data_IF_509656698293
#
_entry.id   IF_509656698293
#
_cell.length_a   1.000
_cell.length_b   1.000
_cell.length_c   1.000
_cell.angle_alpha   90.00
_cell.angle_beta   90.00
_cell.angle_gamma   90.00
#
_symmetry.space_group_name_H-M   'P 1'
#
loop_
_entity.id
_entity.type
_entity.pdbx_description
1 polymer ?
#
# COMPACT_ATOMS: atom_id res chain seq x y z
N UNK A 1 7.80 -3.07 -13.52
CA UNK A 1 6.64 -2.46 -14.36
C UNK A 1 6.84 -1.46 -15.03
N UNK A 2 7.29 -0.75 -15.87
CA UNK A 2 7.43 0.23 -16.55
C UNK A 2 6.51 1.00 -17.70
N UNK A 3 6.17 2.14 -17.46
CA UNK A 3 5.40 2.97 -18.50
C UNK A 3 4.44 2.24 -19.44
N UNK A 4 5.34 1.79 -21.13
CA UNK A 4 4.51 1.15 -21.49
C UNK A 4 4.39 -0.49 -21.57
N UNK A 5 4.55 -1.24 -20.19
CA UNK A 5 4.22 -2.67 -19.51
C UNK A 5 2.53 -2.74 -20.19
N UNK A 6 2.32 -3.49 -21.26
CA UNK A 6 0.95 -3.96 -21.07
C UNK A 6 -0.06 -4.20 -19.95
N UNK A 7 0.57 -5.04 -18.63
CA UNK A 7 0.16 -4.81 -17.71
C UNK A 7 -0.23 -3.53 -16.50
N UNK A 8 0.21 -2.16 -17.19
CA UNK A 8 -0.42 -0.75 -17.03
C UNK A 8 -2.00 -0.83 -17.40
N UNK A 9 -2.22 -1.46 -17.91
CA UNK A 9 -3.51 -1.22 -18.32
C UNK A 9 -4.57 -1.67 -17.09
N UNK A 10 -3.85 -2.72 -16.19
CA UNK A 10 -4.70 -2.88 -14.68
C UNK A 10 -4.22 -2.46 -13.44
N UNK A 11 -3.58 -1.04 -14.21
CA UNK A 11 -3.39 0.37 -12.99
C UNK A 11 -4.92 1.51 -13.28
N UNK A 12 -5.12 1.13 -12.19
CA UNK A 12 -6.44 1.67 -11.95
C UNK A 12 -5.82 3.34 -11.64
N UNK A 13 -5.05 3.30 -10.18
CA UNK A 13 -4.85 4.81 -9.89
C UNK A 13 -3.94 5.58 -10.97
N UNK A 14 -4.75 6.65 -10.94
CA UNK A 14 -4.13 7.57 -12.14
C UNK A 14 -2.34 8.30 -11.49
N UNK A 15 -1.83 8.45 -10.19
CA UNK A 15 -1.12 8.41 -9.43
C UNK A 15 -0.18 7.59 -9.30
N UNK A 16 -0.36 6.29 -9.40
CA UNK A 16 0.82 5.10 -9.68
C UNK A 16 1.24 5.24 -11.50
N UNK A 17 0.00 5.80 -12.29
CA UNK A 17 0.41 5.67 -13.32
C UNK A 17 1.71 7.06 -13.80
N UNK A 18 1.47 8.55 -12.90
CA UNK A 18 2.54 9.03 -12.90
C UNK A 18 4.04 8.54 -12.14
N UNK A 19 3.89 7.82 -11.15
CA UNK A 19 5.34 7.42 -11.09
C UNK A 19 5.97 6.36 -11.90
N UNK A 20 4.95 5.54 -12.42
CA UNK A 20 5.94 4.70 -13.43
C UNK A 20 6.11 5.43 -14.56
N UNK A 21 5.89 6.84 -14.99
CA UNK A 21 6.25 7.42 -16.58
C UNK A 21 7.63 8.18 -15.38
N UNK A 22 7.38 8.72 -14.35
CA UNK A 22 8.33 9.04 -13.90
C UNK A 22 9.62 7.63 -13.64
N UNK A 23 10.00 6.78 -13.93
CA UNK A 23 10.64 5.62 -13.39
C UNK A 23 10.24 4.88 -12.66
N UNK A 24 9.56 4.96 -11.31
CA UNK A 24 9.45 4.29 -10.45
C UNK A 24 8.72 2.74 -10.43
N UNK A 25 9.09 1.95 -9.66
CA UNK A 25 8.62 0.84 -9.49
C UNK A 25 7.01 0.76 -8.68
N UNK A 26 5.95 0.25 -9.02
CA UNK A 26 4.84 -0.01 -8.13
C UNK A 26 4.88 0.02 -6.78
N UNK A 27 6.45 -0.94 -6.43
CA UNK A 27 6.50 -0.88 -5.01
C UNK A 27 7.12 -0.04 -3.99
N UNK A 28 7.83 0.94 -4.73
CA UNK A 28 8.36 2.35 -4.46
C UNK A 28 6.79 3.45 -4.26
N UNK A 29 6.27 3.24 -5.45
CA UNK A 29 4.78 4.25 -5.25
C UNK A 29 4.09 3.75 -4.23
N UNK A 30 3.65 2.23 -3.58
CA UNK A 30 2.65 1.94 -2.77
C UNK A 30 3.64 2.59 -1.54
N UNK A 31 5.21 2.04 -1.30
CA UNK A 31 5.70 2.69 -0.37
C UNK A 31 5.48 3.97 0.43
N UNK A 32 5.47 4.71 -0.97
CA UNK A 32 5.21 6.09 -0.53
C UNK A 32 3.79 6.81 0.04
N UNK A 33 2.58 5.92 -0.14
CA UNK A 33 1.66 6.39 0.14
C UNK A 33 1.42 5.34 1.79
N UNK A 34 2.25 3.94 2.20
CA UNK A 34 1.53 3.45 3.35
C UNK A 34 2.90 4.38 4.36
N UNK A 35 3.98 4.88 3.85
CA UNK A 35 4.60 5.87 4.78
C UNK A 35 3.64 6.78 5.62
N UNK A 36 3.10 7.62 4.63
CA UNK A 36 2.15 8.98 4.56
C UNK A 36 0.81 8.46 5.57
N UNK A 37 0.39 7.37 5.31
CA UNK A 37 -0.97 6.67 5.68
C UNK A 37 -0.20 6.60 7.17
N UNK A 38 0.76 5.73 7.61
CA UNK A 38 1.47 5.62 9.01
C UNK A 38 1.48 7.28 9.83
N UNK A 39 2.44 7.69 9.34
CA UNK A 39 2.32 9.09 10.14
C UNK A 39 0.92 9.93 9.95
N UNK A 40 -0.01 9.88 9.29
CA UNK A 40 -1.40 10.25 9.75
C UNK A 40 -1.61 9.33 11.17
N UNK A 41 -1.66 8.47 10.89
CA UNK A 41 -1.93 6.99 11.87
C UNK A 41 -1.65 7.49 13.26
N UNK A 42 -0.35 7.62 13.30
CA UNK A 42 0.38 7.77 14.39
C UNK A 42 -0.16 9.48 15.03
N UNK A 43 0.06 10.77 13.98
CA UNK A 43 -0.64 11.75 14.53
C UNK A 43 -1.72 11.63 14.89
N UNK A 44 -3.15 11.09 14.41
CA UNK A 44 -3.95 10.67 14.66
C UNK A 44 -3.98 10.14 16.41
N UNK A 45 -3.25 9.49 16.50
CA UNK A 45 -3.43 8.65 17.63
C UNK A 45 -2.58 9.29 18.70
N UNK A 46 -1.62 9.98 18.66
CA UNK A 46 -0.96 10.82 19.29
C UNK A 46 -1.83 12.40 19.48
N UNK A 47 -2.55 12.28 18.96
CA UNK A 47 -3.86 13.52 19.02
C UNK A 47 -5.30 13.19 19.99
N UNK A 48 -5.41 11.75 19.56
CA UNK A 48 -6.25 11.14 20.68
C UNK A 48 -5.90 10.74 22.18
N UNK A 49 -4.79 10.69 22.26
CA UNK A 49 -4.05 10.05 23.66
C UNK A 49 -4.31 11.50 24.27
N UNK A 50 -4.28 12.95 23.98
CA UNK A 50 -4.29 14.27 24.40
C UNK A 50 -5.96 14.45 24.67
N UNK A 51 -6.66 14.64 23.24
CA UNK A 51 -8.00 14.54 23.06
C UNK A 51 -8.81 13.61 22.47
N UNK A 52 -9.58 12.37 23.63
CA UNK A 52 -9.99 11.25 22.54
C UNK A 52 -11.54 11.69 21.25
N UNK A 53 -11.69 13.22 21.24
CA UNK A 53 -12.22 13.68 20.35
C UNK A 53 -12.15 14.03 19.13
N UNK A 54 -10.57 14.66 19.24
CA UNK A 54 -9.86 14.76 17.71
C UNK A 54 -9.71 13.77 16.70
N UNK A 55 -9.79 14.34 15.39
CA UNK A 55 -10.22 13.79 14.35
C UNK A 55 -10.98 12.74 14.31
N UNK A 56 -12.20 13.38 14.21
CA UNK A 56 -13.62 12.60 14.43
C UNK A 56 -14.12 11.68 13.11
N UNK A 57 -13.80 12.23 12.37
CA UNK A 57 -13.57 11.81 10.31
C UNK A 57 -12.40 10.83 10.01
N UNK A 58 -11.54 10.27 10.90
CA UNK A 58 -10.69 9.13 10.98
C UNK A 58 -10.87 8.08 11.91
N UNK A 59 -10.93 6.92 10.96
CA UNK A 59 -11.56 5.80 11.61
C UNK A 59 -10.86 5.34 12.61
N UNK A 60 -10.99 4.11 13.31
CA UNK A 60 -10.50 3.39 14.47
C UNK A 60 -9.12 3.17 13.98
N UNK A 61 -8.69 3.48 13.35
CA UNK A 61 -7.40 2.90 12.91
C UNK A 61 -6.52 1.20 13.02
N UNK A 62 -7.42 0.64 13.45
CA UNK A 62 -7.20 -0.70 13.68
C UNK A 62 -6.24 -1.35 13.09
N UNK A 63 -4.97 -2.28 13.63
CA UNK A 63 -4.13 -2.93 12.28
C UNK A 63 -4.55 -3.61 11.48
N UNK A 64 -6.04 -4.33 11.19
CA UNK A 64 -6.60 -5.07 10.12
C UNK A 64 -7.41 -3.77 9.55
N UNK A 65 -7.75 -2.94 9.40
CA UNK A 65 -7.18 -1.23 9.10
C UNK A 65 -6.53 -1.25 8.02
N UNK A 66 -5.38 -0.49 8.98
CA UNK A 66 -4.23 -0.69 8.65
C UNK A 66 -3.49 -1.59 7.49
N UNK A 67 -3.68 -2.94 7.73
CA UNK A 67 -3.28 -3.76 7.09
C UNK A 67 -3.82 -4.33 5.46
N UNK A 68 -5.43 -3.92 5.70
CA UNK A 68 -6.56 -3.79 4.38
C UNK A 68 -5.82 -2.50 3.56
N UNK A 69 -5.77 -1.41 4.07
CA UNK A 69 -5.12 0.03 3.33
C UNK A 69 -3.89 -0.40 2.54
N UNK A 70 -3.01 -0.90 3.61
CA UNK A 70 -1.43 -1.50 3.00
C UNK A 70 -1.68 -1.89 1.76
N UNK A 71 -2.57 -3.36 1.83
CA UNK A 71 -2.32 -4.62 0.54
C UNK A 71 -3.11 -3.22 -0.60
N UNK A 72 -4.50 -2.77 -0.25
CA UNK A 72 -5.39 -1.84 -1.15
C UNK A 72 -4.46 -0.94 -2.07
N UNK A 73 -3.11 -0.30 -1.21
CA UNK A 73 -1.96 0.66 -1.92
C UNK A 73 -0.91 0.18 -3.35
N UNK A 74 -1.04 -1.50 -2.70
CA UNK A 74 0.34 -2.25 -3.42
C UNK A 74 -1.25 -2.75 -4.82
N UNK A 75 -1.88 -3.00 -4.28
CA UNK A 75 -2.71 -3.72 -5.40
C UNK A 75 -3.17 -2.15 -6.86
N UNK A 76 -3.84 -0.90 -5.86
CA UNK A 76 -3.65 0.06 -7.02
C UNK A 76 -2.41 0.65 -7.69
N UNK A 77 -1.18 0.41 -7.14
CA UNK A 77 0.35 0.41 -8.09
C UNK A 77 0.43 -0.58 -8.96
N UNK A 78 -0.60 -1.54 -8.84
CA UNK A 78 -0.42 -2.66 -9.85
C UNK A 78 0.58 -3.71 -9.40
N UNK A 79 1.04 -3.43 -8.56
CA UNK A 79 1.35 -4.59 -7.48
C UNK A 79 0.57 -6.27 -7.12
N UNK A 80 0.90 -6.78 -7.85
CA UNK A 80 0.12 -8.59 -7.47
C UNK A 80 0.98 -9.41 -6.99
N UNK A 81 0.23 -10.11 -5.39
CA UNK A 81 1.02 -11.12 -5.20
C UNK A 81 1.49 -11.98 -6.40
N UNK A 82 3.08 -12.31 -6.63
CA UNK A 82 3.49 -13.21 -7.07
C UNK A 82 2.34 -14.71 -7.29
N UNK A 83 2.17 -15.08 -8.36
CA UNK A 83 1.73 -16.24 -8.25
C UNK A 83 2.05 -17.59 -7.44
N UNK A 84 0.82 -18.19 -7.18
CA UNK A 84 0.62 -18.91 -5.78
C UNK A 84 2.81 -19.90 -6.02
N UNK A 85 2.87 -20.07 -7.66
CA UNK A 85 4.23 -20.39 -7.82
C UNK A 85 5.24 -19.99 -6.75
N UNK A 86 5.51 -18.69 -6.15
CA UNK A 86 6.44 -18.80 -5.11
C UNK A 86 6.32 -18.70 -3.98
N UNK A 87 5.07 -19.54 -3.50
CA UNK A 87 4.68 -20.08 -2.34
C UNK A 87 5.09 -21.82 -2.48
N UNK A 88 5.50 -22.47 -3.69
CA UNK A 88 6.33 -23.45 -3.61
C UNK A 88 7.82 -23.52 -2.95
N UNK A 89 7.61 -23.17 -1.65
CA UNK A 89 8.95 -23.72 -1.16
C UNK A 89 9.59 -25.13 -1.18
N UNK A 90 10.37 -25.60 -1.94
CA UNK A 90 10.68 -26.69 -1.86
C UNK A 90 9.77 -27.42 -0.64
N UNK A 91 9.35 -28.55 -0.56
CA UNK A 91 9.16 -29.02 0.15
C UNK A 91 10.04 -30.23 0.99
N UNK A 92 11.00 -29.83 1.66
CA UNK A 92 12.00 -30.69 2.30
C UNK A 92 13.43 -30.27 2.18
N UNK A 93 13.14 -29.21 3.35
CA UNK A 93 15.04 -29.29 4.14
C UNK A 93 14.26 -29.39 5.33
N UNK A 94 14.24 -30.05 5.91
CA UNK A 94 14.26 -31.07 6.78
C UNK A 94 15.70 -32.39 7.35
#
# INVERSE_FOLDING_TARGET
MNADDPRMARVDCDIARLGYADGQTGIEIAEQWVVVHLDALLAVTAGRARNPQSFPGFGNGSTQETARRIIARLLDAGWRPPDTDCLNLPEGTR
#
